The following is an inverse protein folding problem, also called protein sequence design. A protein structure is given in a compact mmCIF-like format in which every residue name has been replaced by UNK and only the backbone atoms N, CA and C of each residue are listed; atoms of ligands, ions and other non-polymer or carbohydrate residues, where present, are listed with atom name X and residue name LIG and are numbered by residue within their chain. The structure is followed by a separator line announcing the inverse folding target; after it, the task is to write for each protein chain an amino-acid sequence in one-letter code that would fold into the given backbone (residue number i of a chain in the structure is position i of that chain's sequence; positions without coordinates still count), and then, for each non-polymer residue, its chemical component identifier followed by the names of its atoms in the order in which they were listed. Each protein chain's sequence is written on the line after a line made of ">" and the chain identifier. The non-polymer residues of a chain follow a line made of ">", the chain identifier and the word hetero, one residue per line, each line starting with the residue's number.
data_IF_858563966329
#
_entry.id   IF_858563966329
#
_cell.length_a   1.000
_cell.length_b   1.000
_cell.length_c   1.000
_cell.angle_alpha   90.00
_cell.angle_beta   90.00
_cell.angle_gamma   90.00
#
_symmetry.space_group_name_H-M   'P 1'
#
loop_
_entity.id
_entity.type
_entity.pdbx_description
1 polymer ?
#
# COMPACT_ATOMS: atom_id res chain seq x y z
N UNK A 1 0.81 -31.27 12.89
CA UNK A 1 1.60 -30.90 10.98
C UNK A 1 1.09 -29.49 10.32
N UNK A 2 2.45 -29.09 10.62
CA UNK A 2 2.45 -27.13 10.38
C UNK A 2 2.45 -27.21 9.03
N UNK A 3 1.24 -27.32 8.20
CA UNK A 3 1.55 -26.60 6.52
C UNK A 3 2.27 -25.47 6.47
N UNK A 4 2.94 -25.23 5.86
CA UNK A 4 3.50 -24.02 5.96
C UNK A 4 2.64 -23.52 4.70
N UNK A 5 1.95 -22.41 5.24
CA UNK A 5 1.37 -21.74 4.09
C UNK A 5 2.30 -21.00 2.85
N UNK A 6 3.52 -21.07 3.07
CA UNK A 6 4.03 -20.57 2.14
C UNK A 6 5.60 -21.52 1.66
N UNK A 7 4.91 -22.33 1.38
CA UNK A 7 5.41 -23.66 0.45
C UNK A 7 5.70 -22.85 -0.70
N UNK A 8 6.93 -23.18 -1.46
CA UNK A 8 7.37 -21.89 -2.94
C UNK A 8 6.86 -22.90 -3.93
N UNK A 9 5.54 -23.61 -3.90
CA UNK A 9 4.24 -24.48 -5.06
C UNK A 9 3.26 -24.44 -4.74
N UNK A 10 2.81 -23.76 -3.46
CA UNK A 10 1.43 -23.35 -3.44
C UNK A 10 0.20 -23.06 -4.48
N UNK A 11 -0.63 -23.72 -4.46
CA UNK A 11 -1.93 -23.19 -5.41
C UNK A 11 -2.01 -22.00 -4.74
N UNK A 12 -2.82 -20.89 -5.31
CA UNK A 12 -3.18 -20.11 -4.97
C UNK A 12 -4.57 -20.14 -3.60
N UNK A 13 -4.29 -20.02 -2.24
CA UNK A 13 -5.40 -20.49 -2.13
C UNK A 13 -6.39 -18.87 -1.03
N UNK A 14 -7.48 -18.98 -0.83
CA UNK A 14 -8.18 -18.22 -0.38
C UNK A 14 -8.04 -17.85 0.87
N UNK A 15 -6.98 -18.56 1.47
CA UNK A 15 -6.34 -18.26 2.81
C UNK A 15 -5.32 -17.20 2.91
N UNK A 16 -4.93 -17.04 1.90
CA UNK A 16 -3.58 -15.76 1.78
C UNK A 16 -4.31 -14.35 0.97
N UNK A 17 -5.05 -14.29 1.10
CA UNK A 17 -6.00 -12.79 1.53
C UNK A 17 -6.08 -12.87 2.77
N UNK A 18 -5.95 -13.53 3.89
CA UNK A 18 -5.96 -13.44 5.08
C UNK A 18 -4.78 -12.53 5.63
N UNK A 19 -3.29 -12.85 4.67
CA UNK A 19 -2.35 -11.86 4.77
C UNK A 19 -2.51 -10.85 4.26
N UNK A 20 -3.50 -10.48 3.20
CA UNK A 20 -3.86 -8.95 2.87
C UNK A 20 -4.76 -8.17 3.66
N UNK A 21 -5.64 -8.84 4.65
CA UNK A 21 -6.54 -8.32 5.97
C UNK A 21 -5.34 -8.05 6.42
N UNK A 22 -4.17 -8.94 7.28
CA UNK A 22 -3.36 -8.51 7.96
C UNK A 22 -2.70 -7.38 7.95
N UNK A 23 -1.96 -7.08 6.40
CA UNK A 23 -1.24 -6.01 6.31
C UNK A 23 -2.15 -4.83 6.06
N UNK A 24 -3.44 -4.83 5.77
CA UNK A 24 -4.39 -3.97 6.37
C UNK A 24 -4.29 -3.65 7.19
N UNK A 25 -4.80 -4.32 8.20
CA UNK A 25 -4.60 -3.94 9.88
C UNK A 25 -3.39 -3.13 10.15
N UNK A 26 -2.05 -3.79 9.47
CA UNK A 26 -1.05 -2.96 9.72
C UNK A 26 -1.01 -1.99 9.01
N UNK A 27 -1.43 -1.35 7.80
CA UNK A 27 -1.58 -0.17 7.70
C UNK A 27 -1.85 0.77 8.41
N UNK A 28 -3.07 0.17 9.05
CA UNK A 28 -4.03 1.47 10.19
C UNK A 28 -3.11 1.36 11.37
N UNK A 29 -2.14 0.70 11.67
CA UNK A 29 -1.60 0.68 12.95
C UNK A 29 -0.11 1.72 12.86
N UNK A 30 0.69 1.33 11.35
CA UNK A 30 1.47 2.03 10.85
C UNK A 30 1.49 3.74 10.80
N UNK A 31 -0.26 4.05 10.03
CA UNK A 31 0.04 5.34 9.73
C UNK A 31 -0.02 6.33 11.28
N UNK A 32 -1.34 5.39 12.02
CA UNK A 32 -1.10 6.16 12.92
C UNK A 32 -0.36 6.24 13.93
N UNK A 33 0.51 5.24 14.32
CA UNK A 33 1.88 5.49 14.67
C UNK A 33 2.65 6.42 14.18
N UNK A 34 3.19 6.94 12.59
CA UNK A 34 4.05 7.66 11.98
C UNK A 34 3.23 8.68 12.13
N UNK A 35 2.13 8.96 11.73
CA UNK A 35 1.37 10.49 11.96
C UNK A 35 1.37 10.76 13.01
N UNK A 36 1.27 10.18 14.68
CA UNK A 36 1.59 10.51 15.72
C UNK A 36 2.86 11.27 16.20
N UNK A 37 3.81 10.44 15.59
CA UNK A 37 5.35 10.50 16.46
C UNK A 37 6.36 11.54 15.28
N UNK A 38 5.52 11.30 14.05
CA UNK A 38 6.83 11.45 12.96
C UNK A 38 6.30 12.60 12.29
N UNK A 39 5.11 12.20 11.02
CA UNK A 39 4.90 13.25 10.11
C UNK A 39 3.66 14.42 10.53
N UNK A 40 3.24 14.76 11.93
CA UNK A 40 2.25 15.62 12.50
C UNK A 40 3.38 16.82 12.75
N UNK A 41 4.87 16.08 13.21
CA UNK A 41 6.01 17.17 14.36
C UNK A 41 6.47 17.79 12.95
N UNK A 42 6.89 16.70 11.93
CA UNK A 42 7.48 17.38 10.32
C UNK A 42 6.32 18.25 9.99
N UNK A 43 5.26 17.97 10.01
CA UNK A 43 4.50 18.92 9.53
C UNK A 43 4.51 20.41 10.44
N UNK A 44 4.41 20.35 11.27
CA UNK A 44 4.24 21.50 11.93
C UNK A 44 5.92 22.35 12.18
N UNK A 45 6.65 21.62 12.14
CA UNK A 45 7.63 22.01 11.90
C UNK A 45 7.89 22.54 10.25
N UNK A 46 7.94 22.15 9.14
CA UNK A 46 7.76 22.88 8.07
C UNK A 46 7.00 23.83 7.46
N UNK A 47 5.67 24.15 8.58
CA UNK A 47 4.85 24.73 8.03
C UNK A 47 5.24 26.02 9.15
N UNK A 48 5.73 25.61 9.86
CA UNK A 48 5.87 27.25 11.14
C UNK A 48 7.47 27.60 10.60
N UNK A 49 8.16 27.46 9.38
CA UNK A 49 9.54 27.79 9.40
C UNK A 49 10.65 27.79 10.66
N UNK A 50 10.53 26.67 11.61
CA UNK A 50 10.92 26.26 12.85
C UNK A 50 10.36 27.44 14.10
N UNK A 51 9.52 28.17 14.01
CA UNK A 51 9.19 28.52 15.29
C UNK A 51 7.49 28.44 15.02
N UNK A 52 6.87 27.78 16.65
CA UNK A 52 5.92 26.89 16.80
C UNK A 52 4.88 28.59 16.92
N UNK A 53 3.81 27.94 16.01
CA UNK A 53 2.79 29.72 16.05
C UNK A 53 2.13 29.46 17.10
N UNK A 54 2.35 30.90 17.79
CA UNK A 54 1.39 31.21 19.14
C UNK A 54 -0.17 30.06 19.19
N UNK A 55 -0.38 30.80 17.90
CA UNK A 55 -2.34 30.61 17.83
C UNK A 55 -2.26 29.86 16.33
N UNK A 56 -3.16 27.99 16.55
CA UNK A 56 -3.36 27.90 15.20
C UNK A 56 -4.68 27.76 14.90
N UNK A 57 -4.81 28.91 13.78
CA UNK A 57 -6.38 29.01 13.04
C UNK A 57 -6.44 27.60 12.12
N UNK A 58 -7.82 27.22 12.20
CA UNK A 58 -8.50 25.94 11.39
C UNK A 58 -7.68 26.00 10.00
N UNK A 59 -7.13 27.21 9.52
CA UNK A 59 -6.68 26.88 7.96
C UNK A 59 -5.32 26.08 8.22
N UNK A 60 -4.37 26.48 9.35
CA UNK A 60 -3.05 26.09 9.62
C UNK A 60 -3.61 24.25 9.69
N UNK A 61 -4.35 24.41 10.85
CA UNK A 61 -4.72 22.66 11.03
C UNK A 61 -5.02 22.32 9.92
N UNK A 62 -5.43 22.53 9.20
CA UNK A 62 -6.27 21.70 7.32
C UNK A 62 -4.88 21.78 6.60
N UNK A 63 -4.28 22.75 6.76
CA UNK A 63 -2.57 22.78 5.96
C UNK A 63 -1.63 21.22 6.24
N UNK A 64 -1.50 21.22 7.80
CA UNK A 64 -0.56 20.29 8.52
C UNK A 64 -1.45 18.78 8.08
N UNK A 65 -2.41 18.58 8.33
CA UNK A 65 -3.46 17.23 8.13
C UNK A 65 -3.11 16.73 6.91
N UNK A 66 -2.96 18.10 5.96
CA UNK A 66 -3.09 17.38 4.73
C UNK A 66 -1.60 17.22 3.76
N UNK A 67 -0.44 18.06 5.02
CA UNK A 67 0.91 17.54 4.45
C UNK A 67 0.83 16.16 5.27
N UNK A 68 0.67 16.16 6.13
CA UNK A 68 0.81 14.66 7.26
C UNK A 68 0.78 13.55 5.86
N UNK A 69 -1.03 13.74 5.41
CA UNK A 69 -1.36 12.94 4.38
C UNK A 69 -0.14 11.99 3.28
N UNK A 70 -0.13 13.71 2.85
CA UNK A 70 1.17 13.51 1.56
C UNK A 70 2.56 12.96 2.59
N UNK A 71 3.08 12.87 3.72
CA UNK A 71 3.52 12.33 3.95
C UNK A 71 4.07 11.11 4.11
N UNK A 72 2.56 10.54 4.91
CA UNK A 72 1.93 8.73 4.72
C UNK A 72 2.26 7.99 3.26
N UNK A 73 1.64 9.27 2.10
CA UNK A 73 1.41 8.74 0.72
C UNK A 73 3.05 8.72 0.35
N UNK A 74 3.78 9.21 0.41
CA UNK A 74 4.58 9.53 -0.26
C UNK A 74 5.98 8.17 0.66
N UNK A 75 5.64 8.18 1.91
CA UNK A 75 6.40 6.83 3.01
C UNK A 75 6.19 5.71 2.12
N UNK A 76 5.08 5.50 1.99
CA UNK A 76 4.02 4.42 1.33
C UNK A 76 4.93 4.07 -0.08
N UNK A 77 4.82 4.72 -0.65
CA UNK A 77 4.58 4.58 -2.03
C UNK A 77 6.03 4.58 -2.70
N UNK A 78 7.69 5.01 -1.76
CA UNK A 78 8.98 5.28 -1.46
C UNK A 78 9.11 3.57 -1.07
N UNK A 79 8.85 3.20 -0.35
CA UNK A 79 8.84 1.81 0.60
C UNK A 79 8.54 0.80 -0.58
N UNK A 80 7.53 1.02 -1.07
CA UNK A 80 6.39 -0.17 -2.28
C UNK A 80 7.52 -0.55 -3.11
N UNK A 81 7.80 0.86 -3.64
CA UNK A 81 8.76 1.46 -5.14
C UNK A 81 9.67 0.65 -5.06
N UNK A 82 10.79 0.99 -3.71
CA UNK A 82 11.90 0.36 -2.97
C UNK A 82 12.31 -1.11 -3.37
N UNK A 83 10.87 -1.65 -2.77
CA UNK A 83 10.69 -3.07 -2.10
C UNK A 83 10.59 -3.49 -3.75
N UNK A 84 9.79 -3.55 -4.26
CA UNK A 84 9.21 -4.49 -5.95
C UNK A 84 10.85 -4.17 -7.04
N UNK A 85 11.21 -3.09 -7.27
CA UNK A 85 12.34 -3.08 -7.71
C UNK A 85 13.47 -3.86 -7.37
N UNK A 86 13.51 -3.97 -6.25
CA UNK A 86 14.63 -4.83 -5.23
C UNK A 86 14.68 -6.26 -5.48
N UNK A 87 12.84 -6.46 -5.55
CA UNK A 87 12.37 -8.12 -5.89
C UNK A 87 12.54 -8.59 -7.44
N UNK A 88 11.74 -7.34 -7.75
CA UNK A 88 11.97 -7.37 -9.67
C UNK A 88 13.49 -7.56 -10.24
N UNK A 89 14.15 -6.96 -9.78
CA UNK A 89 15.84 -6.96 -10.77
C UNK A 89 16.30 -7.85 -11.16
N UNK A 90 16.16 -9.00 -10.22
CA UNK A 90 16.98 -10.38 -10.76
C UNK A 90 15.95 -11.15 -11.81
N UNK A 91 14.95 -11.15 -11.72
CA UNK A 91 13.84 -11.79 -12.53
C UNK A 91 14.34 -11.35 -13.89
N UNK A 92 14.40 -12.39 -14.86
CA UNK A 92 14.81 -12.19 -16.21
C UNK A 92 13.78 -11.55 -17.54
N UNK A 93 12.68 -11.55 -16.53
CA UNK A 93 11.36 -10.79 -17.12
C UNK A 93 11.58 -9.46 -17.11
N UNK A 94 12.56 -8.38 -16.14
CA UNK A 94 12.85 -7.41 -15.64
C UNK A 94 13.38 -6.28 -16.62
N UNK A 95 13.89 -7.14 -17.42
CA UNK A 95 15.16 -6.49 -18.64
C UNK A 95 14.35 -6.74 -20.33
N UNK A 96 14.07 -8.24 -20.38
CA UNK A 96 13.31 -9.15 -21.68
C UNK A 96 11.79 -9.23 -21.60
N UNK A 97 11.39 -8.40 -22.03
CA UNK A 97 10.04 -8.61 -22.52
C UNK A 97 9.16 -9.74 -22.87
N UNK A 98 10.02 -10.83 -23.57
CA UNK A 98 9.56 -11.82 -24.66
C UNK A 98 9.68 -12.73 -23.41
N UNK A 99 10.08 -12.75 -21.80
CA UNK A 99 9.87 -13.73 -21.02
C UNK A 99 8.51 -13.26 -19.99
N UNK A 100 7.94 -12.43 -20.61
CA UNK A 100 6.73 -11.95 -19.79
C UNK A 100 5.49 -12.79 -19.93
N UNK A 101 5.27 -14.03 -21.41
CA UNK A 101 4.45 -14.75 -20.98
C UNK A 101 5.11 -15.86 -20.99
N UNK A 102 6.10 -16.89 -20.59
CA UNK A 102 7.05 -17.40 -20.77
C UNK A 102 6.24 -18.44 -19.70
N UNK A 103 5.97 -19.34 -19.91
CA UNK A 103 4.90 -20.66 -19.07
C UNK A 103 3.63 -20.30 -18.59
N UNK A 104 3.18 -19.20 -18.79
CA UNK A 104 1.45 -18.85 -19.03
C UNK A 104 0.82 -20.00 -19.59
N UNK A 105 -0.19 -20.08 -18.75
CA UNK A 105 -0.75 -19.88 -17.52
C UNK A 105 0.30 -19.68 -15.83
N UNK A 106 0.67 -21.30 -16.22
CA UNK A 106 1.38 -21.89 -15.14
C UNK A 106 2.59 -20.98 -14.64
N UNK A 107 2.87 -20.08 -14.57
CA UNK A 107 3.56 -19.16 -13.95
C UNK A 107 4.19 -19.33 -12.58
N UNK A 108 5.26 -20.10 -12.36
CA UNK A 108 5.84 -19.57 -10.88
C UNK A 108 5.63 -18.70 -10.22
N UNK A 109 5.12 -18.08 -8.97
CA UNK A 109 5.12 -16.92 -8.31
C UNK A 109 5.72 -17.31 -7.75
N UNK A 110 6.69 -16.68 -7.54
CA UNK A 110 7.99 -16.47 -6.51
C UNK A 110 7.00 -16.03 -5.07
N UNK A 111 7.65 -16.27 -3.67
CA UNK A 111 7.26 -16.37 -2.36
C UNK A 111 7.38 -14.58 -2.53
N UNK A 112 8.43 -13.89 -2.35
CA UNK A 112 8.46 -12.45 -2.09
C UNK A 112 7.25 -11.52 -3.58
N UNK A 113 7.46 -12.02 -4.54
CA UNK A 113 5.95 -11.66 -5.26
C UNK A 113 4.58 -11.68 -4.92
N UNK A 114 4.47 -13.13 -4.42
CA UNK A 114 3.27 -13.70 -4.34
C UNK A 114 2.95 -12.30 -2.57
N UNK A 115 3.58 -12.10 -1.72
CA UNK A 115 3.90 -11.00 -0.46
C UNK A 115 3.65 -10.21 -1.51
N UNK A 116 4.00 -9.13 -2.02
CA UNK A 116 4.03 -8.00 -2.41
C UNK A 116 2.75 -8.13 -3.35
N UNK A 117 1.85 -8.80 -3.58
CA UNK A 117 0.65 -9.02 -4.04
C UNK A 117 -0.26 -8.66 -2.60
N UNK A 118 -0.20 -9.64 -2.17
CA UNK A 118 -0.74 -9.57 -0.42
C UNK A 118 -0.77 -8.23 0.05
N UNK A 119 0.64 -7.70 0.20
CA UNK A 119 0.59 -6.30 0.48
C UNK A 119 -0.40 -5.13 -0.32
N UNK A 120 -0.02 -5.18 -1.51
CA UNK A 120 -0.71 -4.35 -2.33
C UNK A 120 -2.31 -4.15 -2.59
N UNK A 121 -2.42 -5.85 -2.42
CA UNK A 121 -4.31 -5.51 -1.82
C UNK A 121 -4.57 -5.36 -0.50
N UNK A 122 -3.79 -5.25 0.41
CA UNK A 122 -3.88 -5.01 1.99
C UNK A 122 -4.35 -3.25 1.82
N UNK A 123 -2.86 -2.83 1.07
CA UNK A 123 -2.91 -1.28 0.70
C UNK A 123 -4.21 -1.04 0.25
N UNK A 124 -4.92 -1.25 -0.81
CA UNK A 124 -5.92 -1.03 -1.42
C UNK A 124 -7.30 -0.84 -0.52
N UNK A 125 -7.36 -2.25 0.15
CA UNK A 125 -8.28 -2.18 1.05
C UNK A 125 -8.49 -1.37 2.42
N UNK A 126 -7.07 -1.36 3.07
CA UNK A 126 -6.77 -0.29 3.93
C UNK A 126 -7.28 0.97 3.42
N UNK A 127 -6.90 1.40 2.08
CA UNK A 127 -6.87 2.62 1.67
C UNK A 127 -8.81 3.11 0.78
N UNK A 128 -9.22 1.85 1.44
CA UNK A 128 -10.61 1.83 1.13
C UNK A 128 -11.21 2.55 2.32
N UNK A 129 -10.65 2.49 3.32
CA UNK A 129 -11.12 2.39 4.63
C UNK A 129 -10.84 3.84 5.23
N UNK A 130 -9.68 4.50 4.69
CA UNK A 130 -8.63 5.57 5.00
C UNK A 130 -9.49 6.60 4.14
N UNK A 131 -10.12 6.24 2.75
CA UNK A 131 -10.80 7.54 2.06
C UNK A 131 -12.66 7.75 2.78
N UNK A 132 -12.74 6.71 3.29
CA UNK A 132 -14.23 7.03 4.49
C UNK A 132 -14.13 7.61 5.22
N UNK A 133 -12.74 7.50 5.85
CA UNK A 133 -13.04 7.80 7.68
C UNK A 133 -11.78 8.97 8.06
N UNK A 134 -11.01 8.77 7.43
CA UNK A 134 -9.43 9.47 7.49
C UNK A 134 -9.30 10.65 6.73
N UNK A 135 -9.06 10.32 5.10
CA UNK A 135 -8.72 11.10 4.36
C UNK A 135 -9.83 12.47 3.94
N UNK A 136 -9.17 13.37 3.70
CA UNK A 136 -9.98 14.48 3.16
C UNK A 136 -10.41 14.71 2.16
N UNK A 137 -11.63 14.45 2.10
CA UNK A 137 -12.80 13.96 1.14
C UNK A 137 -12.54 15.55 0.02
N UNK A 138 -12.09 14.71 -1.20
CA UNK A 138 -11.92 15.75 -2.49
C UNK A 138 -13.13 15.54 -3.24
N UNK A 139 -13.78 16.54 -4.34
CA UNK A 139 -14.38 16.09 -5.50
C UNK A 139 -14.47 14.83 -6.20
N UNK A 140 -12.97 14.22 -6.76
CA UNK A 140 -12.74 13.26 -7.00
C UNK A 140 -12.80 11.86 -6.19
N UNK A 141 -13.45 12.15 -4.82
CA UNK A 141 -13.68 11.06 -4.24
C UNK A 141 -14.28 9.63 -4.81
N UNK A 142 -15.65 9.69 -5.36
CA UNK A 142 -16.18 8.42 -6.17
C UNK A 142 -15.45 8.24 -6.95
N UNK A 143 -14.67 8.63 -8.07
CA UNK A 143 -13.49 8.36 -8.58
C UNK A 143 -12.44 7.41 -8.26
N UNK A 144 -11.84 8.06 -6.92
CA UNK A 144 -10.81 7.12 -6.51
C UNK A 144 -11.13 6.15 -5.54
N UNK A 145 -12.38 6.12 -5.31
CA UNK A 145 -13.19 4.93 -4.39
C UNK A 145 -13.08 3.90 -5.17
N UNK A 146 -14.44 4.43 -6.20
CA UNK A 146 -14.00 3.46 -7.63
C UNK A 146 -12.97 2.88 -8.07
N UNK A 147 -11.84 3.19 -8.16
CA UNK A 147 -10.73 2.67 -8.57
C UNK A 147 -9.92 1.77 -7.31
N UNK A 148 -9.95 1.96 -6.71
CA UNK A 148 -9.45 1.34 -5.32
C UNK A 148 -10.46 -0.16 -5.24
N UNK A 149 -11.86 0.24 -5.46
CA UNK A 149 -12.70 -1.29 -5.33
C UNK A 149 -12.19 -2.03 -6.56
N UNK A 150 -12.11 -2.07 -7.64
CA UNK A 150 -11.64 -2.14 -8.71
C UNK A 150 -10.11 -2.63 -9.31
N UNK A 151 -9.04 -2.00 -8.58
CA UNK A 151 -7.74 -2.87 -8.08
C UNK A 151 -7.94 -3.73 -7.04
N UNK A 152 -8.26 -3.59 -6.03
CA UNK A 152 -8.29 -4.54 -5.25
C UNK A 152 -9.34 -6.36 -5.77
N UNK A 153 -10.00 -6.05 -6.52
CA UNK A 153 -10.69 -7.24 -7.59
C UNK A 153 -10.11 -7.79 -8.81
N UNK A 154 -9.15 -6.44 -9.50
CA UNK A 154 -8.27 -6.94 -10.47
C UNK A 154 -6.76 -7.45 -9.94
N UNK A 155 -6.35 -7.07 -8.58
CA UNK A 155 -5.05 -8.05 -7.65
C UNK A 155 -5.98 -9.37 -7.47
N UNK A 156 -6.79 -9.63 -7.15
CA UNK A 156 -7.87 -10.64 -6.66
C UNK A 156 -7.50 -11.98 -7.64
N UNK A 157 -8.42 -11.37 -9.03
CA UNK A 157 -8.39 -11.46 -9.83
C UNK A 157 -7.43 -12.65 -10.50
N UNK A 158 -5.87 -11.32 -10.40
CA UNK A 158 -5.12 -12.05 -11.12
C UNK A 158 -4.07 -13.13 -10.21
N UNK A 159 -4.17 -13.22 -8.95
CA UNK A 159 -3.31 -13.58 -7.97
C UNK A 159 -4.80 -15.38 -8.18
N UNK A 160 -5.68 -15.71 -8.45
CA UNK A 160 -6.46 -16.58 -7.80
C UNK A 160 -6.26 -17.13 -9.83
N UNK A 161 -6.31 -16.47 -10.82
CA UNK A 161 -6.28 -17.22 -12.40
C UNK A 161 -4.75 -17.29 -12.34
N UNK A 162 -3.88 -17.29 -11.92
CA UNK A 162 -2.31 -17.56 -12.11
C UNK A 162 -2.15 -19.21 -12.66
#
# INVERSE_FOLDING_TARGET
>A
MESSIWSCNAKPDVCHFLVAVHFALGFVVARFFLDKFIFRRLAIWLSSNGYAPLKMNEATQAKIAKCSESMWKLAYYATVETFILKITYHEPWFTDTKQYFRGWPDQELKLSLSLFYMCQCGFYIYSIAALLTWETRRKDFAVMMSHHVITVILIGYSYITR
#
